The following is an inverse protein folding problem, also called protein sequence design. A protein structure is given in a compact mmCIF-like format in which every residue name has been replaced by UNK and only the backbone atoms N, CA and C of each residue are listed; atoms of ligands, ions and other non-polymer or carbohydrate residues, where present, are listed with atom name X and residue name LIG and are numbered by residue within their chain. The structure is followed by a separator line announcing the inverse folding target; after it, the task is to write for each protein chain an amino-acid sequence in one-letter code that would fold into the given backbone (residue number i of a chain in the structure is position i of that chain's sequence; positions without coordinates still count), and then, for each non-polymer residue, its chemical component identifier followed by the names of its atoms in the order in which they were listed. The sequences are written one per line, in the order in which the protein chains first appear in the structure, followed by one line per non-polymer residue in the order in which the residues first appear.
data_IF_663041278893
#
_entry.id   IF_663041278893
#
_cell.length_a   1.000
_cell.length_b   1.000
_cell.length_c   1.000
_cell.angle_alpha   90.00
_cell.angle_beta   90.00
_cell.angle_gamma   90.00
#
_symmetry.space_group_name_H-M   'P 1'
#
loop_
_entity.id
_entity.type
_entity.pdbx_description
1 polymer ?
#
# COMPACT_ATOMS: atom_id res chain seq x y z
N UNK A 1 -31.18 -9.79 0.46
CA UNK A 1 -29.98 -9.58 -0.11
C UNK A 1 -29.57 -8.47 -1.07
N UNK A 2 -29.14 -7.36 -0.64
CA UNK A 2 -28.79 -5.82 -1.26
C UNK A 2 -28.04 -6.11 -2.54
N UNK A 3 -28.05 -5.34 -3.15
CA UNK A 3 -26.80 -5.43 -4.89
C UNK A 3 -25.48 -5.72 -4.20
N UNK A 4 -24.66 -6.06 -4.77
CA UNK A 4 -23.40 -6.41 -4.33
C UNK A 4 -23.02 -6.50 -3.21
N UNK A 5 -23.67 -7.73 -2.44
CA UNK A 5 -23.38 -7.81 -1.08
C UNK A 5 -24.16 -10.05 -1.74
N UNK A 6 -23.25 -10.73 -1.04
CA UNK A 6 -23.39 -12.08 -0.83
C UNK A 6 -23.55 -12.55 0.47
N UNK A 7 -24.21 -13.75 1.11
CA UNK A 7 -23.56 -14.11 1.97
C UNK A 7 -23.44 -16.21 1.52
N UNK A 8 -22.97 -16.58 2.92
CA UNK A 8 -22.57 -17.84 2.24
C UNK A 8 -23.29 -18.71 3.20
N UNK A 9 -24.22 -19.80 2.68
CA UNK A 9 -24.57 -20.62 3.62
C UNK A 9 -24.54 -22.18 4.28
N UNK A 10 -24.19 -22.54 5.18
CA UNK A 10 -23.84 -23.71 5.46
C UNK A 10 -25.23 -24.47 6.11
N UNK A 11 -24.74 -25.85 5.62
CA UNK A 11 -26.42 -26.55 6.09
C UNK A 11 -25.60 -27.43 7.02
N UNK A 12 -25.93 -27.91 8.19
CA UNK A 12 -25.52 -28.66 9.04
C UNK A 12 -24.10 -28.94 8.92
N UNK A 13 -23.41 -27.46 9.20
CA UNK A 13 -21.98 -27.41 9.17
C UNK A 13 -21.20 -27.11 8.07
N UNK A 14 -21.95 -27.61 6.34
CA UNK A 14 -21.06 -27.84 5.53
C UNK A 14 -21.66 -26.69 4.73
N UNK A 15 -20.38 -26.11 4.14
CA UNK A 15 -20.68 -25.51 2.64
C UNK A 15 -22.17 -25.87 1.79
N UNK A 16 -23.21 -25.05 1.61
CA UNK A 16 -24.17 -25.78 0.88
C UNK A 16 -24.49 -24.10 -0.54
N UNK A 17 -24.38 -22.88 -0.52
CA UNK A 17 -24.53 -22.19 -0.84
C UNK A 17 -23.85 -20.81 -1.17
N UNK A 18 -23.59 -20.12 -1.77
CA UNK A 18 -23.04 -18.53 -2.05
C UNK A 18 -24.85 -17.91 -2.87
N UNK A 19 -25.42 -17.20 -2.04
CA UNK A 19 -26.49 -16.64 -2.24
C UNK A 19 -26.35 -15.02 -3.04
N UNK A 20 -27.23 -15.22 -3.66
CA UNK A 20 -26.82 -13.83 -4.94
C UNK A 20 -27.59 -13.15 -4.54
N UNK A 21 -27.23 -11.53 -4.76
CA UNK A 21 -28.91 -10.50 -4.57
C UNK A 21 -30.38 -10.57 -4.65
N UNK A 22 -30.74 -10.30 -3.78
CA UNK A 22 -32.31 -10.16 -4.44
C UNK A 22 -33.11 -11.08 -3.49
N UNK A 23 -34.25 -11.78 -3.37
CA UNK A 23 -34.65 -12.71 -2.68
C UNK A 23 -34.27 -14.41 -2.65
N UNK A 24 -33.85 -14.97 -1.87
CA UNK A 24 -33.41 -15.96 -1.51
C UNK A 24 -34.31 -16.68 -0.24
N UNK A 25 -34.19 -18.21 -0.76
CA UNK A 25 -35.19 -18.88 0.19
C UNK A 25 -34.40 -19.89 1.18
N UNK A 26 -34.01 -19.95 2.53
CA UNK A 26 -33.25 -21.06 3.16
C UNK A 26 -34.36 -21.50 4.30
N UNK A 27 -33.75 -22.71 4.48
CA UNK A 27 -34.80 -23.81 5.57
C UNK A 27 -33.96 -23.22 6.74
N UNK A 28 -35.12 -22.95 7.48
CA UNK A 28 -34.71 -22.53 9.10
C UNK A 28 -34.78 -23.80 10.17
N UNK A 29 -33.41 -23.45 11.40
CA UNK A 29 -33.04 -24.70 11.70
C UNK A 29 -31.77 -25.69 11.46
N UNK A 30 -31.77 -25.52 9.84
CA UNK A 30 -30.57 -26.39 9.30
C UNK A 30 -29.50 -25.23 8.24
N UNK A 31 -29.99 -23.80 7.88
CA UNK A 31 -29.25 -23.51 7.34
C UNK A 31 -28.58 -22.20 7.87
N UNK A 32 -27.67 -22.25 7.78
CA UNK A 32 -26.99 -20.56 8.80
C UNK A 32 -26.05 -20.12 7.48
N UNK A 33 -26.07 -18.82 7.72
CA UNK A 33 -25.28 -17.82 7.19
C UNK A 33 -24.10 -17.77 7.75
N UNK A 34 -22.62 -18.00 7.33
CA UNK A 34 -21.55 -17.92 7.74
C UNK A 34 -21.37 -17.00 8.10
N UNK A 35 -21.08 -16.68 9.26
CA UNK A 35 -20.26 -15.53 10.07
C UNK A 35 -18.92 -15.03 9.39
N UNK A 36 -18.12 -13.84 9.57
CA UNK A 36 -16.67 -13.61 9.20
C UNK A 36 -16.65 -12.40 9.64
N UNK A 37 -15.08 -12.37 9.65
CA UNK A 37 -14.64 -11.17 10.08
C UNK A 37 -14.47 -10.26 8.47
N UNK A 38 -14.87 -8.94 8.94
CA UNK A 38 -14.85 -7.88 7.91
C UNK A 38 -14.07 -6.56 9.22
N UNK A 39 -13.49 -5.52 8.23
CA UNK A 39 -13.01 -4.72 9.08
C UNK A 39 -13.75 -3.20 8.77
N UNK A 40 -14.58 -2.58 9.51
CA UNK A 40 -14.95 -1.40 9.33
C UNK A 40 -14.82 -0.18 10.41
N UNK A 41 -14.31 1.03 9.78
CA UNK A 41 -13.90 2.21 10.39
C UNK A 41 -12.55 1.54 11.34
N UNK A 42 -11.57 0.57 10.93
CA UNK A 42 -10.50 0.14 11.46
C UNK A 42 -10.73 -0.86 12.51
N UNK A 43 -12.25 -0.77 13.17
CA UNK A 43 -12.37 -1.94 13.85
C UNK A 43 -12.69 -3.47 13.24
N UNK A 44 -12.28 -4.71 13.71
CA UNK A 44 -12.92 -5.76 13.35
C UNK A 44 -14.15 -6.15 14.07
N UNK A 45 -15.01 -6.22 12.88
CA UNK A 45 -16.50 -6.67 13.22
C UNK A 45 -17.40 -8.03 12.47
N UNK A 46 -17.67 -8.81 13.11
CA UNK A 46 -18.35 -10.06 12.68
C UNK A 46 -19.87 -9.89 11.99
N UNK A 47 -20.32 -10.14 10.74
CA UNK A 47 -20.97 -10.21 10.09
C UNK A 47 -21.25 -11.08 8.94
N UNK A 48 -22.32 -11.50 8.29
CA UNK A 48 -22.65 -12.49 7.33
C UNK A 48 -22.86 -12.21 6.48
N UNK A 49 -22.43 -10.96 6.15
CA UNK A 49 -22.57 -10.32 4.18
C UNK A 49 -21.26 -9.97 3.96
N UNK A 50 -21.24 -10.68 2.56
CA UNK A 50 -19.97 -9.96 1.84
C UNK A 50 -19.56 -9.01 1.18
N UNK A 51 -19.47 -7.82 1.27
CA UNK A 51 -19.64 -6.78 0.12
C UNK A 51 -18.42 -7.11 -0.98
N UNK A 52 -19.12 -7.34 -2.22
CA UNK A 52 -18.29 -7.71 -3.32
C UNK A 52 -17.48 -6.04 -3.97
N UNK A 53 -18.13 -5.03 -3.98
CA UNK A 53 -17.27 -3.70 -3.86
C UNK A 53 -16.02 -3.35 -3.86
N UNK A 54 -15.35 -2.46 -4.63
CA UNK A 54 -14.13 -2.17 -3.68
C UNK A 54 -14.29 -1.81 -2.45
N UNK A 55 -13.03 -2.22 -1.84
CA UNK A 55 -12.91 -1.99 -0.19
C UNK A 55 -11.92 -1.29 -0.76
N UNK A 56 -11.22 -0.34 0.88
CA UNK A 56 -10.40 0.14 0.99
C UNK A 56 -10.09 0.00 2.59
N UNK A 57 -8.75 -0.90 2.88
CA UNK A 57 -8.05 -0.68 4.08
C UNK A 57 -7.22 0.22 4.22
N UNK A 58 -6.89 1.08 5.23
CA UNK A 58 -6.46 2.23 5.52
C UNK A 58 -5.47 1.48 6.68
N UNK A 59 -4.48 0.76 6.60
CA UNK A 59 -3.31 0.23 7.28
C UNK A 59 -2.28 1.55 8.51
N UNK A 60 -2.22 1.19 10.20
CA UNK A 60 -2.02 2.49 10.79
C UNK A 60 -0.28 2.02 10.35
N UNK A 61 0.53 3.19 10.51
CA UNK A 61 1.80 3.30 10.71
C UNK A 61 2.79 2.47 11.11
N UNK A 62 3.49 1.82 10.21
CA UNK A 62 4.60 0.57 10.39
C UNK A 62 6.06 1.35 10.48
N UNK A 63 6.93 0.99 11.45
CA UNK A 63 8.16 1.29 11.10
C UNK A 63 9.25 -0.36 10.63
N UNK A 64 9.70 0.51 9.46
CA UNK A 64 10.30 0.15 8.86
C UNK A 64 11.82 0.27 8.75
N UNK A 65 12.79 -0.54 7.85
CA UNK A 65 14.15 -0.25 8.38
C UNK A 65 14.58 -0.11 6.43
N UNK A 66 15.69 1.06 6.09
CA UNK A 66 16.26 0.36 4.59
C UNK A 66 17.42 -0.01 4.43
N UNK A 67 17.85 -0.04 3.36
CA UNK A 67 18.71 -1.17 3.35
C UNK A 67 20.17 -0.12 3.52
N UNK A 68 20.20 0.95 4.13
CA UNK A 68 21.08 2.01 4.54
C UNK A 68 21.03 2.11 5.90
N UNK A 69 20.01 1.20 6.79
CA UNK A 69 19.93 1.10 7.70
C UNK A 69 19.38 2.52 8.97
N UNK A 70 18.12 3.02 8.17
CA UNK A 70 17.64 4.46 8.58
C UNK A 70 16.11 4.00 8.90
N UNK A 71 15.45 4.06 10.01
CA UNK A 71 14.36 3.52 10.87
C UNK A 71 13.48 4.74 10.11
N UNK A 72 12.17 4.16 9.39
CA UNK A 72 10.79 5.00 9.15
C UNK A 72 10.00 4.82 9.21
N UNK A 73 8.98 5.59 9.45
CA UNK A 73 7.35 4.94 9.55
C UNK A 73 6.46 5.56 8.16
N UNK A 74 6.04 4.27 7.37
CA UNK A 74 5.33 4.28 6.67
C UNK A 74 3.99 3.51 6.64
N UNK A 75 2.90 4.46 6.05
CA UNK A 75 1.31 4.23 5.99
C UNK A 75 1.38 3.35 4.85
N UNK A 76 0.18 3.00 4.34
CA UNK A 76 -0.34 1.98 3.31
C UNK A 76 -2.16 2.17 3.26
N UNK A 77 -2.52 2.49 1.99
CA UNK A 77 -4.23 2.32 1.72
C UNK A 77 -3.98 1.42 0.64
N UNK A 78 -4.76 0.32 1.01
CA UNK A 78 -4.94 -0.92 -0.16
C UNK A 78 -6.22 -1.24 -0.54
N UNK A 79 -6.58 -0.95 -1.96
CA UNK A 79 -7.84 -0.94 -2.73
C UNK A 79 -8.16 -2.41 -3.05
N UNK A 80 -9.00 -3.32 -2.90
CA UNK A 80 -9.20 -4.33 -3.01
C UNK A 80 -10.76 -4.59 -3.32
N UNK A 81 -10.83 -6.30 -4.03
CA UNK A 81 -12.56 -6.40 -4.01
C UNK A 81 -12.06 -7.87 -4.09
N UNK A 82 -13.45 -8.51 -3.38
CA UNK A 82 -13.53 -10.14 -3.39
C UNK A 82 -14.27 -10.49 -4.38
N UNK A 83 -13.60 -11.18 -5.21
CA UNK A 83 -13.71 -11.70 -6.49
C UNK A 83 -14.80 -13.02 -6.19
N UNK A 84 -14.35 -14.01 -5.29
CA UNK A 84 -14.66 -14.91 -5.44
C UNK A 84 -14.78 -15.43 -3.34
N UNK A 85 -16.17 -15.15 -3.36
CA UNK A 85 -16.66 -15.30 -1.64
C UNK A 85 -16.40 -16.57 -1.17
N UNK A 86 -16.24 -17.55 -1.56
CA UNK A 86 -15.84 -18.91 -1.00
C UNK A 86 -14.70 -19.04 -0.96
N UNK A 87 -13.37 -18.94 -1.47
CA UNK A 87 -12.21 -18.83 -1.51
C UNK A 87 -12.31 -17.80 -0.10
N UNK A 88 -12.90 -15.98 -0.35
CA UNK A 88 -12.37 -15.39 0.91
C UNK A 88 -12.57 -16.14 2.61
N UNK A 89 -13.58 -17.21 2.59
CA UNK A 89 -14.13 -17.43 3.92
C UNK A 89 -13.33 -18.69 4.64
N UNK A 90 -13.33 -19.74 2.86
CA UNK A 90 -12.74 -21.23 3.65
C UNK A 90 -11.39 -21.24 3.23
N UNK A 91 -10.47 -20.47 2.13
CA UNK A 91 -9.25 -20.83 2.13
C UNK A 91 -8.24 -19.56 3.33
N UNK A 92 -8.83 -18.98 3.99
CA UNK A 92 -8.39 -17.88 5.11
C UNK A 92 -9.13 -17.86 6.05
N UNK A 93 -8.30 -18.23 7.13
CA UNK A 93 -9.31 -17.35 8.30
C UNK A 93 -8.85 -15.98 9.02
N UNK A 94 -9.92 -15.24 9.28
CA UNK A 94 -9.61 -13.55 9.98
C UNK A 94 -8.92 -12.85 8.26
N UNK A 95 -9.14 -12.99 7.20
CA UNK A 95 -8.82 -12.33 5.60
C UNK A 95 -8.39 -10.89 6.55
N UNK A 96 -9.07 -9.93 6.83
CA UNK A 96 -8.58 -8.23 6.63
C UNK A 96 -7.11 -8.45 8.09
N UNK A 97 -7.06 -9.52 8.80
CA UNK A 97 -6.04 -9.87 9.58
C UNK A 97 -4.70 -10.33 8.45
N UNK A 98 -5.27 -11.46 7.70
CA UNK A 98 -4.18 -12.14 7.02
C UNK A 98 -3.80 -10.66 5.94
N UNK A 99 -4.76 -10.15 5.45
CA UNK A 99 -3.81 -8.91 4.54
C UNK A 99 -2.74 -8.02 5.13
N UNK A 100 -3.59 -7.76 6.23
CA UNK A 100 -2.49 -6.58 7.19
C UNK A 100 -1.23 -7.17 7.26
N UNK A 101 -1.19 -8.08 7.53
CA UNK A 101 -0.18 -8.99 8.23
C UNK A 101 0.76 -9.56 6.93
N UNK A 102 0.11 -9.18 5.62
CA UNK A 102 1.20 -10.10 3.95
C UNK A 102 1.70 -8.21 3.76
N UNK A 103 0.62 -7.49 3.62
CA UNK A 103 1.07 -6.11 3.51
C UNK A 103 2.29 -5.12 4.44
N UNK A 104 2.05 -5.53 5.70
CA UNK A 104 3.58 -5.28 6.34
C UNK A 104 4.41 -6.24 5.94
N UNK A 105 4.76 -7.74 6.00
CA UNK A 105 5.76 -8.28 5.61
C UNK A 105 6.58 -7.67 4.15
N UNK A 106 5.37 -7.81 3.18
CA UNK A 106 5.70 -7.60 2.00
C UNK A 106 6.51 -5.70 1.83
N UNK A 107 5.94 -4.93 2.67
CA UNK A 107 6.13 -3.69 2.96
C UNK A 107 8.15 -3.40 3.64
N UNK A 108 8.04 -4.43 4.29
CA UNK A 108 9.41 -4.35 4.80
C UNK A 108 10.32 -4.88 4.17
N UNK A 109 9.91 -6.01 3.31
CA UNK A 109 10.78 -6.39 2.41
C UNK A 109 11.24 -5.47 1.30
N UNK A 110 10.55 -4.81 0.97
CA UNK A 110 10.75 -4.11 -0.61
C UNK A 110 11.19 -3.18 -0.44
N UNK A 111 11.06 -2.20 1.15
CA UNK A 111 11.80 -1.01 1.81
C UNK A 111 13.06 -1.46 2.36
N UNK A 112 13.27 -2.73 2.81
CA UNK A 112 14.71 -3.28 3.55
C UNK A 112 15.83 -3.42 1.93
N UNK A 113 15.26 -3.58 0.97
CA UNK A 113 16.08 -3.48 -0.51
C UNK A 113 16.42 -2.31 -1.27
N UNK A 114 16.01 -1.17 -0.51
CA UNK A 114 15.53 0.22 -0.53
C UNK A 114 16.63 1.04 -0.05
N UNK A 115 17.09 2.12 -0.47
CA UNK A 115 18.03 2.75 0.02
C UNK A 115 17.19 4.28 0.81
N UNK A 116 17.53 4.87 1.25
CA UNK A 116 16.41 6.06 1.97
C UNK A 116 15.88 7.36 1.04
N UNK A 117 16.72 7.44 -0.08
CA UNK A 117 16.58 8.23 -1.36
C UNK A 117 15.95 7.47 -2.34
N UNK A 118 16.07 6.54 -2.68
CA UNK A 118 15.43 5.73 -3.24
C UNK A 118 13.88 5.30 -2.88
N UNK A 119 13.82 5.01 -1.71
CA UNK A 119 12.26 5.44 -1.27
C UNK A 119 11.38 6.39 -1.34
N UNK A 120 12.00 7.52 -1.46
CA UNK A 120 11.14 9.00 -1.11
C UNK A 120 10.79 9.32 -2.67
N UNK A 121 11.85 9.07 -3.43
CA UNK A 121 11.95 9.38 -4.68
C UNK A 121 11.22 8.31 -5.33
N UNK A 122 11.09 6.67 -5.18
CA UNK A 122 10.70 5.73 -6.01
C UNK A 122 9.02 5.62 -5.57
N UNK A 123 8.37 6.09 -5.43
CA UNK A 123 7.04 6.14 -4.63
C UNK A 123 6.38 5.06 -5.61
N UNK A 124 6.34 5.72 -6.94
CA UNK A 124 4.85 4.73 -7.82
C UNK A 124 6.11 2.98 -8.08
N UNK A 125 6.92 3.34 -8.20
CA UNK A 125 7.80 1.57 -7.75
C UNK A 125 7.39 0.82 -7.06
N UNK A 126 7.62 1.52 -6.07
CA UNK A 126 7.22 0.58 -4.67
C UNK A 126 5.81 0.34 -4.50
N UNK A 127 4.65 1.33 -5.01
CA UNK A 127 3.21 0.99 -5.07
C UNK A 127 3.08 -0.26 -5.74
N UNK A 128 3.80 0.11 -7.05
CA UNK A 128 3.60 -0.93 -8.32
C UNK A 128 4.38 -2.67 -7.92
N UNK A 129 5.02 -2.69 -7.49
CA UNK A 129 6.03 -3.80 -6.99
C UNK A 129 4.84 -4.27 -5.74
N UNK A 130 4.53 -3.29 -4.44
CA UNK A 130 3.55 -3.98 -3.50
C UNK A 130 2.13 -4.48 -4.11
N UNK A 131 1.71 -4.01 -5.07
CA UNK A 131 0.50 -4.26 -5.79
C UNK A 131 0.82 -5.33 -5.94
N UNK A 132 1.76 -5.77 -7.00
CA UNK A 132 1.94 -7.05 -7.63
C UNK A 132 2.33 -8.25 -6.27
N UNK A 133 2.64 -8.11 -5.84
CA UNK A 133 3.41 -9.28 -4.68
C UNK A 133 1.77 -9.01 -4.00
N UNK A 134 1.41 -8.62 -3.81
CA UNK A 134 -0.13 -8.55 -2.98
C UNK A 134 -1.40 -9.31 -3.69
N UNK A 135 -1.56 -8.99 -5.20
CA UNK A 135 -2.32 -9.12 -5.59
C UNK A 135 -2.03 -11.29 -5.80
N UNK A 136 -0.82 -11.29 -6.37
CA UNK A 136 -0.30 -12.60 -6.48
C UNK A 136 -0.86 -13.72 -5.67
N UNK A 137 0.10 -13.03 -4.52
CA UNK A 137 -0.13 -13.56 -3.02
C UNK A 137 -2.01 -13.81 -2.31
N UNK A 138 -2.55 -12.92 -2.09
CA UNK A 138 -3.90 -13.09 -2.06
C UNK A 138 -5.72 -13.37 -3.57
N UNK A 139 -4.48 -13.58 -4.61
CA UNK A 139 -5.50 -14.73 -5.69
C UNK A 139 -6.03 -15.88 -4.68
N UNK A 140 -5.21 -16.81 -4.11
CA UNK A 140 -5.82 -17.57 -3.66
C UNK A 140 -6.59 -17.64 -2.65
N UNK A 141 -7.26 -16.59 -2.07
CA UNK A 141 -8.31 -16.56 -1.47
C UNK A 141 -9.18 -15.46 -1.91
N UNK A 142 -9.16 -15.91 -3.29
CA UNK A 142 -10.25 -14.92 -3.84
C UNK A 142 -10.29 -13.45 -4.08
N UNK A 143 -9.44 -12.84 -3.66
CA UNK A 143 -8.68 -11.24 -3.66
C UNK A 143 -8.39 -10.73 -5.02
N UNK A 144 -9.07 -9.98 -5.62
CA UNK A 144 -8.31 -8.92 -6.46
C UNK A 144 -7.27 -7.61 -6.02
N UNK A 145 -6.32 -7.40 -5.67
CA UNK A 145 -5.84 -6.03 -5.49
C UNK A 145 -5.80 -5.13 -6.61
N UNK A 146 -6.57 -4.17 -6.65
CA UNK A 146 -6.55 -3.19 -7.71
C UNK A 146 -5.72 -2.09 -7.54
N UNK A 147 -5.22 -1.67 -6.13
CA UNK A 147 -4.24 -0.34 -5.94
C UNK A 147 -3.63 -0.36 -4.54
N UNK A 148 -2.40 -0.46 -4.56
CA UNK A 148 -1.84 0.17 -3.35
C UNK A 148 -1.14 1.66 -3.17
N UNK A 149 -1.41 2.08 -2.27
CA UNK A 149 -0.81 3.69 -2.19
C UNK A 149 -0.13 3.78 -0.45
N UNK A 150 0.90 4.31 -0.36
CA UNK A 150 1.92 4.59 0.54
C UNK A 150 1.55 5.82 0.21
N UNK A 151 0.77 6.42 2.02
CA UNK A 151 0.63 7.72 1.95
C UNK A 151 1.52 8.79 2.51
N UNK A 152 1.84 8.19 3.64
CA UNK A 152 3.31 8.80 4.35
C UNK A 152 4.20 7.86 4.61
N UNK A 153 5.24 8.62 3.94
CA UNK A 153 6.70 8.17 4.14
C UNK A 153 7.85 9.07 5.27
N UNK A 154 7.68 8.75 6.13
CA UNK A 154 8.57 10.08 7.67
C UNK A 154 9.73 8.96 7.87
N UNK A 155 11.08 9.81 7.78
CA UNK A 155 12.03 9.33 8.08
C UNK A 155 12.32 10.11 9.57
N UNK A 156 13.42 9.64 10.64
CA UNK A 156 13.36 10.85 11.62
C UNK A 156 13.82 11.74 11.61
N UNK A 157 13.49 12.80 12.15
CA UNK A 157 13.63 14.14 12.50
C UNK A 157 14.88 14.55 11.85
N UNK A 158 15.75 13.90 12.67
CA UNK A 158 16.88 14.23 12.63
C UNK A 158 17.79 13.53 11.00
N UNK A 159 17.39 12.55 10.40
CA UNK A 159 17.81 12.37 8.95
C UNK A 159 16.91 13.47 8.00
N UNK A 160 15.93 13.81 8.47
CA UNK A 160 15.32 14.68 7.67
C UNK A 160 16.15 15.99 7.55
N UNK A 161 16.46 16.57 9.02
CA UNK A 161 17.58 17.89 9.05
C UNK A 161 18.87 18.02 8.51
N UNK A 162 19.24 16.82 8.31
CA UNK A 162 20.51 16.12 7.94
C UNK A 162 20.36 16.57 6.14
N UNK A 163 19.11 15.89 5.82
CA UNK A 163 19.09 15.96 4.09
C UNK A 163 18.42 17.23 3.76
N UNK A 164 18.21 18.10 4.88
CA UNK A 164 17.76 19.44 4.43
C UNK A 164 19.46 20.51 4.31
N UNK A 165 20.22 20.26 5.29
CA UNK A 165 21.23 20.58 5.65
C UNK A 165 22.07 20.05 3.73
N UNK A 166 21.98 18.91 3.55
CA UNK A 166 22.91 18.72 2.44
C UNK A 166 22.36 18.60 1.20
N UNK A 167 21.05 18.84 0.80
CA UNK A 167 20.10 19.48 -0.09
C UNK A 167 20.60 20.90 0.14
N UNK A 168 20.59 21.59 0.80
CA UNK A 168 20.91 23.41 0.82
C UNK A 168 22.44 23.55 0.55
N UNK A 169 23.13 22.62 1.13
CA UNK A 169 24.89 22.59 0.56
C UNK A 169 24.70 22.30 -0.61
N UNK A 170 24.66 21.63 -1.70
CA UNK A 170 24.40 21.30 -2.54
C UNK A 170 23.57 22.52 -3.58
N UNK A 171 22.59 22.88 -3.18
CA UNK A 171 22.51 24.33 -4.20
C UNK A 171 23.46 25.22 -4.50
N UNK A 172 24.19 25.37 -2.66
CA UNK A 172 24.35 26.52 -2.65
C UNK A 172 25.78 26.13 -3.32
N UNK A 173 26.42 25.30 -3.74
CA UNK A 173 27.17 24.54 -4.81
C UNK A 173 27.05 25.10 -6.02
N UNK A 174 26.42 24.50 -6.18
CA UNK A 174 25.56 24.33 -7.57
C UNK A 174 25.56 26.20 -7.89
N UNK A 175 25.12 26.94 -7.24
CA UNK A 175 24.81 28.43 -7.26
C UNK A 175 26.34 28.48 -7.61
N UNK A 176 27.07 28.81 -6.39
CA UNK A 176 28.81 28.89 -6.62
C UNK A 176 29.31 28.79 -8.35
N UNK A 177 29.30 27.51 -8.06
CA UNK A 177 29.92 26.95 -9.82
C UNK A 177 29.07 28.17 -11.13
N UNK A 178 27.83 28.09 -11.33
CA UNK A 178 26.82 29.11 -11.70
C UNK A 178 28.10 30.30 -12.16
N UNK A 179 28.22 30.77 -10.30
CA UNK A 179 28.50 32.06 -10.63
C UNK A 179 30.15 32.23 -11.32
N UNK A 180 30.57 31.22 -11.05
CA UNK A 180 32.17 31.29 -11.09
C UNK A 180 32.68 30.87 -12.79
N UNK A 181 31.74 29.63 -13.21
CA UNK A 181 31.26 29.91 -14.89
C UNK A 181 31.14 31.24 -15.24
N UNK A 182 29.82 31.67 -14.86
CA UNK A 182 29.24 32.91 -15.75
C UNK A 182 30.34 34.24 -15.57
N UNK A 183 31.45 34.29 -14.53
CA UNK A 183 32.06 35.06 -14.29
C UNK A 183 33.50 34.73 -15.33
N UNK A 184 33.89 33.32 -15.27
CA UNK A 184 35.08 33.12 -16.43
C UNK A 184 34.55 33.56 -17.94
N UNK A 185 32.83 33.00 -18.32
CA UNK A 185 32.81 33.16 -19.75
C UNK A 185 32.84 35.35 -19.55
N UNK A 186 32.55 36.01 -18.82
CA UNK A 186 32.43 37.59 -18.64
C UNK A 186 33.69 37.88 -19.12
N UNK A 187 35.11 37.22 -18.33
CA UNK A 187 36.42 37.13 -18.63
C UNK A 187 37.03 36.93 -20.04
N UNK A 188 36.67 35.96 -20.28
CA UNK A 188 36.52 35.53 -21.71
C UNK A 188 36.12 36.37 -22.87
N UNK A 189 34.96 37.04 -22.87
CA UNK A 189 34.65 37.52 -23.43
C UNK A 189 35.08 39.36 -23.57
N UNK A 190 35.59 39.93 -22.57
CA UNK A 190 36.06 40.57 -22.25
C UNK A 190 37.63 40.48 -22.97
N UNK A 191 38.18 39.64 -22.53
CA UNK A 191 39.93 39.52 -23.35
C UNK A 191 39.60 39.29 -25.15
N UNK A 192 38.71 38.43 -25.62
CA UNK A 192 38.15 38.96 -26.92
C UNK A 192 37.71 39.85 -27.21
N UNK A 193 37.54 40.86 -26.75
CA UNK A 193 36.79 42.10 -27.08
C UNK A 193 37.98 43.02 -27.32
N UNK A 194 39.07 42.71 -26.67
CA UNK A 194 40.24 44.09 -26.36
C UNK A 194 41.20 43.38 -27.62
N UNK A 195 41.12 42.40 -28.32
CA UNK A 195 41.59 41.59 -29.33
C UNK A 195 41.65 42.03 -30.74
N UNK A 196 40.44 42.49 -30.56
CA UNK A 196 39.53 43.22 -31.85
C UNK A 196 39.70 44.11 -31.79
#
# INVERSE_FOLDING_TARGET
IPQSETKIIERLGRYFATLKPGINVIIPFIDHAKDIVSMRNGRYVYTNSIDLREQVYDFDRQNVITKDNIQMQINALLYFQIVDPFKSVYEINNLPNAIEKLTQTTLRNIIGEMELDQTLTSRDTINTKLRAVLDDATNKWGIKVNRVELQDITPPESVLQAMEKQMQAERNKRATILTSEGEKEKQRLLSEGEKA
#
